data_IF_174744314835
#
_entry.id   IF_174744314835
#
_cell.length_a   1.000
_cell.length_b   1.000
_cell.length_c   1.000
_cell.angle_alpha   90.00
_cell.angle_beta   90.00
_cell.angle_gamma   90.00
#
_symmetry.space_group_name_H-M   'P 1'
#
loop_
_entity.id
_entity.type
_entity.pdbx_description
1 polymer ?
#
# COMPACT_ATOMS: atom_id res chain seq x y z
N UNK A 1 17.27 -15.91 -7.80
CA UNK A 1 16.21 -16.08 -9.08
C UNK A 1 16.38 -14.78 -9.16
N UNK A 2 16.93 -14.61 -10.27
CA UNK A 2 17.02 -12.47 -10.47
C UNK A 2 15.78 -12.11 -11.08
N UNK A 3 15.14 -11.48 -9.63
CA UNK A 3 13.94 -10.54 -10.39
C UNK A 3 14.05 -9.17 -11.06
N UNK A 4 13.19 -9.07 -11.81
CA UNK A 4 13.57 -7.72 -12.55
C UNK A 4 12.14 -6.74 -12.59
N UNK A 5 12.33 -5.98 -12.64
CA UNK A 5 10.67 -4.65 -12.54
C UNK A 5 9.95 -4.59 -14.38
N UNK A 6 8.95 -4.88 -14.36
CA UNK A 6 8.00 -4.73 -15.66
C UNK A 6 6.82 -3.99 -15.43
N UNK A 7 7.26 -3.30 -16.53
CA UNK A 7 6.63 -1.74 -16.57
C UNK A 7 5.27 -1.93 -17.57
N UNK A 8 4.03 -1.69 -16.86
CA UNK A 8 2.80 -2.03 -17.74
C UNK A 8 2.51 -0.74 -18.38
N UNK A 9 1.38 -0.44 -19.39
CA UNK A 9 1.28 0.85 -19.93
C UNK A 9 0.78 1.97 -18.78
N UNK A 10 0.50 3.23 -19.50
CA UNK A 10 0.28 4.47 -18.43
C UNK A 10 -0.86 4.54 -18.41
N UNK A 11 -1.47 4.68 -16.68
CA UNK A 11 -2.77 4.79 -16.85
C UNK A 11 -3.23 6.36 -16.56
N UNK A 12 -3.74 6.66 -17.40
CA UNK A 12 -3.82 8.29 -17.46
C UNK A 12 -4.63 8.74 -16.77
N UNK A 13 -4.69 9.78 -15.68
CA UNK A 13 -5.85 10.43 -14.73
C UNK A 13 -6.94 11.17 -15.53
N UNK A 14 -8.48 10.96 -15.75
CA UNK A 14 -9.12 11.65 -16.38
C UNK A 14 -9.80 12.82 -15.87
N UNK A 15 -9.12 13.98 -15.81
CA UNK A 15 -9.30 14.85 -15.03
C UNK A 15 -9.25 16.19 -16.36
N UNK A 16 -8.93 15.93 -17.62
CA UNK A 16 -9.27 17.19 -18.86
C UNK A 16 -7.95 18.30 -18.48
N UNK A 17 -7.47 18.12 -17.40
CA UNK A 17 -6.50 19.39 -17.37
C UNK A 17 -5.18 18.73 -16.51
N UNK A 18 -3.70 19.61 -16.86
CA UNK A 18 -2.55 19.04 -16.87
C UNK A 18 -2.40 19.74 -15.09
N UNK A 19 -2.52 18.74 -13.84
CA UNK A 19 -2.46 19.10 -12.46
C UNK A 19 -1.24 18.44 -12.38
N UNK A 20 -0.18 19.29 -11.60
CA UNK A 20 0.94 18.80 -10.89
C UNK A 20 0.53 17.76 -9.80
N UNK A 21 0.67 16.89 -9.49
CA UNK A 21 -0.10 15.93 -8.16
C UNK A 21 1.96 15.44 -7.51
N UNK A 22 1.55 15.55 -6.28
CA UNK A 22 3.08 15.32 -5.45
C UNK A 22 2.70 13.97 -4.61
N UNK A 23 2.04 13.77 -3.85
CA UNK A 23 1.33 12.84 -3.01
C UNK A 23 0.33 12.32 -3.58
N UNK A 24 0.42 10.76 -3.08
CA UNK A 24 -0.83 9.62 -3.29
C UNK A 24 -1.37 8.97 -2.24
N UNK A 25 -2.43 8.77 -1.67
CA UNK A 25 -2.35 7.65 -0.70
C UNK A 25 -4.06 7.05 -1.68
N UNK A 26 -4.36 5.58 -1.00
CA UNK A 26 -5.27 5.10 -1.41
C UNK A 26 -5.78 4.38 -0.05
N UNK A 27 -7.34 4.39 0.29
CA UNK A 27 -8.05 3.95 1.38
C UNK A 27 -8.96 2.68 1.22
N UNK A 28 -8.44 1.68 0.17
CA UNK A 28 -9.11 0.53 -0.39
C UNK A 28 -10.14 0.66 -0.79
N UNK A 29 -11.37 2.32 -1.05
CA UNK A 29 -12.00 2.89 -1.71
C UNK A 29 -11.85 3.63 -3.02
N UNK A 30 -10.61 4.50 -2.52
CA UNK A 30 -10.48 6.19 -3.51
C UNK A 30 -9.09 6.09 -3.46
N UNK A 31 -8.61 6.76 -4.58
CA UNK A 31 -7.39 7.50 -4.49
C UNK A 31 -7.12 8.72 -4.05
N UNK A 32 -6.62 9.55 -3.62
CA UNK A 32 -6.70 10.65 -2.77
C UNK A 32 -4.73 11.33 -3.56
N UNK A 33 -5.08 12.27 -4.14
CA UNK A 33 -3.66 13.18 -4.57
C UNK A 33 -3.68 14.44 -3.94
N UNK A 34 -2.78 14.61 -3.98
CA UNK A 34 -1.97 16.45 -3.33
C UNK A 34 -1.68 16.93 -4.43
N UNK A 35 -1.82 18.40 -4.28
CA UNK A 35 -1.52 19.47 -5.70
C UNK A 35 -0.32 20.27 -4.92
N UNK A 36 0.67 20.54 -5.97
CA UNK A 36 1.61 21.07 -5.85
C UNK A 36 1.20 22.74 -5.76
N UNK A 37 0.25 23.18 -6.35
CA UNK A 37 -0.37 24.81 -6.54
C UNK A 37 -1.55 24.81 -6.46
N UNK A 38 -2.52 24.27 -5.60
CA UNK A 38 -3.58 24.67 -4.74
C UNK A 38 -3.42 23.44 -3.48
N UNK A 39 -4.40 24.30 -2.55
CA UNK A 39 -5.01 23.70 -1.27
C UNK A 39 -5.96 23.09 -1.62
N UNK A 40 -6.04 21.73 -2.26
CA UNK A 40 -6.81 21.21 -2.91
C UNK A 40 -6.35 19.19 -2.29
N UNK A 41 -7.24 18.47 -2.40
CA UNK A 41 -6.93 16.76 -2.26
C UNK A 41 -7.79 16.74 -3.32
N UNK A 42 -7.36 16.18 -4.39
CA UNK A 42 -8.35 15.31 -5.83
C UNK A 42 -8.65 13.88 -5.35
N UNK A 43 -9.71 13.35 -5.41
CA UNK A 43 -10.34 12.05 -4.89
C UNK A 43 -10.73 11.53 -6.52
N UNK A 44 -10.49 10.35 -6.59
CA UNK A 44 -10.17 9.69 -7.36
C UNK A 44 -10.97 7.89 -7.36
N UNK A 45 -11.74 7.45 -7.92
CA UNK A 45 -12.41 6.00 -7.95
C UNK A 45 -11.24 5.25 -8.17
N UNK A 46 -11.61 3.90 -7.99
CA UNK A 46 -10.59 2.36 -8.01
C UNK A 46 -10.46 2.53 -9.91
N UNK A 47 -11.06 2.96 -10.52
CA UNK A 47 -10.98 3.10 -12.03
C UNK A 47 -10.11 3.86 -12.32
N UNK A 48 -9.60 5.32 -11.43
CA UNK A 48 -9.16 6.20 -11.86
C UNK A 48 -10.08 7.30 -12.66
N UNK A 49 -11.28 7.03 -12.61
CA UNK A 49 -11.93 8.30 -13.31
C UNK A 49 -12.06 9.29 -11.99
N UNK A 50 -11.83 10.94 -11.84
CA UNK A 50 -12.20 11.47 -11.39
C UNK A 50 -13.64 11.78 -10.35
N UNK A 51 -13.88 11.86 -9.36
CA UNK A 51 -14.68 11.90 -8.17
C UNK A 51 -15.31 12.95 -7.77
N UNK A 52 -13.84 13.86 -7.07
CA UNK A 52 -14.20 15.36 -6.54
C UNK A 52 -13.10 15.49 -6.02
N UNK A 53 -13.05 17.13 -5.45
CA UNK A 53 -12.18 17.80 -5.00
C UNK A 53 -12.34 18.63 -3.66
N UNK A 54 -11.79 17.67 -2.69
CA UNK A 54 -11.79 18.23 -1.52
C UNK A 54 -11.24 20.04 -1.24
N UNK A 55 -11.40 21.24 -0.71
CA UNK A 55 -10.75 22.29 -0.31
C UNK A 55 -10.23 21.75 1.12
N UNK A 56 -8.61 22.28 1.14
CA UNK A 56 -7.88 21.60 2.40
C UNK A 56 -7.62 23.31 3.22
N UNK A 57 -6.74 23.08 4.35
CA UNK A 57 -6.78 24.25 4.80
C UNK A 57 -5.06 24.64 4.73
N UNK A 58 -4.65 23.55 4.16
CA UNK A 58 -3.21 23.84 3.43
C UNK A 58 -2.88 23.03 2.08
N UNK A 59 -1.93 23.51 1.19
CA UNK A 59 -0.98 22.78 0.18
C UNK A 59 -0.19 21.86 0.77
N UNK A 60 -0.92 20.14 1.09
CA UNK A 60 -0.15 19.40 1.62
C UNK A 60 0.91 18.84 0.14
N UNK A 61 2.17 18.09 0.72
CA UNK A 61 3.18 17.55 -0.53
C UNK A 61 2.85 16.08 -0.16
N UNK A 62 3.07 15.48 0.70
CA UNK A 62 2.79 14.26 1.20
C UNK A 62 1.10 13.80 1.88
N UNK A 63 0.91 12.61 1.22
CA UNK A 63 -0.25 12.06 2.37
C UNK A 63 -0.03 10.21 1.63
N UNK A 64 -0.37 9.84 2.96
CA UNK A 64 -0.68 8.37 3.12
C UNK A 64 -2.22 8.06 4.12
N UNK A 65 -2.46 7.05 4.28
CA UNK A 65 -3.62 6.55 4.62
C UNK A 65 -2.99 5.52 5.41
N UNK A 66 -3.76 6.14 6.94
CA UNK A 66 -3.42 4.86 8.18
C UNK A 66 -4.50 3.95 8.32
N UNK A 67 -4.88 2.90 7.80
CA UNK A 67 -5.67 1.83 7.73
C UNK A 67 -6.33 1.07 9.54
N UNK A 68 -4.77 1.75 10.32
CA UNK A 68 -5.76 0.72 11.86
C UNK A 68 -6.70 1.75 12.48
N UNK A 69 -6.15 3.06 12.70
CA UNK A 69 -6.60 4.72 12.62
C UNK A 69 -8.06 5.15 11.88
N UNK A 70 -8.02 4.75 11.21
CA UNK A 70 -8.82 5.22 9.64
C UNK A 70 -8.91 6.86 9.70
N UNK A 71 -7.34 7.13 9.50
CA UNK A 71 -7.46 8.78 8.89
C UNK A 71 -5.92 9.14 8.60
N UNK A 72 -5.53 10.39 7.72
CA UNK A 72 -4.35 10.56 7.01
C UNK A 72 -3.67 11.06 7.63
N UNK A 73 -2.63 10.75 6.84
CA UNK A 73 -1.19 11.77 7.47
C UNK A 73 -0.79 12.44 6.43
N UNK A 74 -0.49 13.54 6.89
CA UNK A 74 0.32 14.52 5.69
C UNK A 74 1.08 14.92 5.98
N UNK A 75 1.85 15.92 4.99
CA UNK A 75 2.78 16.89 5.31
C UNK A 75 2.73 18.40 4.41
N UNK A 76 3.51 19.46 4.80
CA UNK A 76 3.61 20.27 3.74
C UNK A 76 4.99 21.14 3.45
N UNK A 77 5.11 21.31 2.32
CA UNK A 77 6.56 22.31 2.17
C UNK A 77 6.71 23.78 3.07
N UNK A 78 5.36 24.68 3.56
CA UNK A 78 5.27 25.73 3.94
C UNK A 78 5.86 25.28 5.14
N UNK A 79 5.92 24.34 6.10
CA UNK A 79 6.18 24.01 7.44
C UNK A 79 7.05 23.06 7.67
N UNK A 80 8.01 23.14 7.32
CA UNK A 80 9.05 21.71 7.72
C UNK A 80 8.72 20.99 9.05
N UNK A 81 9.24 19.85 9.01
CA UNK A 81 9.26 19.33 10.22
C UNK A 81 7.89 19.15 10.66
N UNK A 82 6.76 19.31 10.00
CA UNK A 82 5.28 19.20 10.58
C UNK A 82 4.45 18.39 10.10
N UNK A 83 3.81 17.27 11.05
CA UNK A 83 2.96 16.71 10.17
C UNK A 83 1.50 16.96 10.30
N UNK A 84 0.75 16.63 10.11
CA UNK A 84 -0.98 16.50 9.67
C UNK A 84 -1.80 15.50 9.96
N UNK A 85 -2.14 15.23 11.09
CA UNK A 85 -3.53 13.96 11.54
C UNK A 85 -4.79 14.82 10.63
N UNK A 86 -5.24 13.81 9.56
CA UNK A 86 -6.80 14.33 9.15
C UNK A 86 -7.74 13.00 9.25
N UNK A 87 -9.01 13.32 9.93
CA UNK A 87 -9.89 12.71 9.73
C UNK A 87 -10.22 12.15 8.16
N UNK A 88 -11.53 10.92 8.62
CA UNK A 88 -11.52 10.15 7.16
C UNK A 88 -12.10 11.18 5.99
N UNK A 89 -12.78 12.82 6.53
CA UNK A 89 -13.27 13.10 6.07
C UNK A 89 -12.25 14.72 5.30
N UNK A 90 -10.89 14.21 5.73
CA UNK A 90 -9.82 15.39 5.31
C UNK A 90 -9.94 16.32 6.49
N UNK A 91 -10.54 16.31 7.56
CA UNK A 91 -10.21 17.86 8.37
C UNK A 91 -8.78 17.44 9.14
N UNK A 92 -8.35 18.18 9.52
CA UNK A 92 -6.96 18.09 10.48
C UNK A 92 -7.68 18.26 11.75
N UNK A 93 -7.07 16.95 12.32
CA UNK A 93 -7.33 16.88 14.03
C UNK A 93 -6.18 16.68 14.46
N UNK A 94 -5.52 16.92 14.37
CA UNK A 94 -4.06 16.98 15.38
C UNK A 94 -2.82 17.62 14.33
N UNK A 95 -1.81 18.00 15.01
CA UNK A 95 -0.80 18.36 14.66
C UNK A 95 0.78 18.35 15.22
N UNK A 96 2.09 17.54 14.75
CA UNK A 96 2.77 16.82 15.32
C UNK A 96 4.05 17.88 14.58
N UNK A 97 4.95 17.85 15.41
CA UNK A 97 6.48 18.44 15.08
C UNK A 97 6.95 16.84 15.39
N UNK A 98 8.21 17.36 14.15
CA UNK A 98 9.19 16.18 14.43
C UNK A 98 10.46 16.56 15.18
N UNK A 99 10.99 15.92 16.25
CA UNK A 99 12.18 16.91 16.92
C UNK A 99 13.61 16.48 16.45
N UNK A 100 13.54 17.31 15.62
CA UNK A 100 14.90 17.54 14.78
C UNK A 100 15.42 18.92 14.51
N UNK A 101 16.75 18.89 15.07
CA UNK A 101 17.01 20.50 14.74
C UNK A 101 17.01 21.21 13.23
N UNK A 102 17.12 20.41 11.86
CA UNK A 102 17.06 20.91 10.77
C UNK A 102 16.29 20.74 10.25
N UNK A 103 16.05 21.84 9.12
CA UNK A 103 14.67 21.76 8.45
C UNK A 103 14.98 20.70 7.31
N UNK A 104 14.06 19.53 7.27
CA UNK A 104 13.82 18.62 6.60
C UNK A 104 12.45 18.70 5.54
N UNK A 105 12.05 18.79 4.40
CA UNK A 105 11.53 18.60 3.36
C UNK A 105 11.21 16.98 3.48
N UNK A 106 10.02 16.81 3.74
CA UNK A 106 9.02 15.67 3.47
C UNK A 106 9.11 15.48 2.18
N UNK A 107 9.33 14.33 1.81
CA UNK A 107 9.34 14.15 -0.04
C UNK A 107 8.26 12.79 0.08
N UNK A 108 7.94 11.84 1.23
CA UNK A 108 7.01 10.49 1.06
C UNK A 108 7.01 10.30 2.17
N UNK A 109 5.28 9.95 2.88
CA UNK A 109 4.88 9.23 3.65
C UNK A 109 4.47 8.15 3.24
N UNK A 110 4.60 6.77 4.46
CA UNK A 110 3.83 5.53 4.51
C UNK A 110 3.14 5.10 6.15
N UNK A 111 2.23 4.55 6.26
CA UNK A 111 2.16 3.95 7.24
C UNK A 111 2.53 2.41 7.61
N UNK A 112 3.25 2.47 8.43
CA UNK A 112 3.53 1.04 9.47
C UNK A 112 2.05 0.44 10.09
N UNK A 113 1.69 -0.84 9.26
CA UNK A 113 0.26 -0.86 9.77
C UNK A 113 0.54 -2.18 11.05
N UNK A 114 1.66 -2.74 10.67
CA UNK A 114 1.92 -3.90 12.05
C UNK A 114 2.77 -3.09 13.37
N UNK A 115 3.76 -2.10 12.46
CA UNK A 115 4.55 -1.49 14.34
C UNK A 115 3.34 -0.24 14.50
N UNK A 116 2.82 -0.03 14.08
CA UNK A 116 1.36 1.48 14.35
C UNK A 116 2.62 2.73 14.00
N UNK A 117 3.14 2.76 13.25
CA UNK A 117 4.54 3.79 13.31
C UNK A 117 4.22 4.33 11.65
N UNK A 118 4.94 5.75 11.49
CA UNK A 118 5.14 6.26 10.04
C UNK A 118 6.24 6.18 9.43
N UNK A 119 6.78 5.77 8.34
CA UNK A 119 8.01 6.10 7.69
C UNK A 119 8.15 7.62 6.92
N UNK A 120 8.97 8.11 6.94
CA UNK A 120 9.01 9.28 6.36
C UNK A 120 10.09 9.17 5.63
N UNK A 121 10.52 9.93 4.61
CA UNK A 121 11.45 9.83 3.73
C UNK A 121 11.89 11.34 3.56
N UNK A 122 13.05 12.13 3.12
CA UNK A 122 13.02 13.45 2.99
C UNK A 122 14.34 13.34 2.03
N UNK A 123 15.21 14.30 1.44
CA UNK A 123 16.08 14.25 0.49
C UNK A 123 17.43 13.31 1.09
N UNK A 124 17.52 13.78 2.54
CA UNK A 124 19.04 12.90 2.91
C UNK A 124 18.86 11.55 3.37
N UNK A 125 17.96 11.06 3.70
CA UNK A 125 16.98 10.04 4.36
C UNK A 125 15.79 9.36 4.70
N UNK A 126 15.47 8.42 5.29
CA UNK A 126 14.27 7.75 6.19
C UNK A 126 14.56 7.76 7.50
N UNK A 127 13.32 8.04 7.99
CA UNK A 127 13.42 7.55 9.50
C UNK A 127 11.84 6.92 9.99
N UNK A 128 11.69 6.12 10.77
CA UNK A 128 10.38 5.58 11.54
C UNK A 128 10.03 6.54 12.18
N UNK A 129 9.18 7.19 12.67
CA UNK A 129 8.15 7.62 13.83
C UNK A 129 7.08 7.40 14.39
N UNK A 130 7.18 7.12 15.70
CA UNK A 130 5.71 7.58 16.57
C UNK A 130 4.44 8.53 15.80
N UNK A 131 3.74 7.74 15.79
CA UNK A 131 2.18 8.77 15.56
C UNK A 131 1.64 10.12 16.61
N UNK A 132 2.93 10.20 17.73
CA UNK A 132 3.27 11.30 18.98
C UNK A 132 4.31 11.88 18.19
N UNK A 133 4.63 11.44 17.31
CA UNK A 133 6.21 12.30 16.28
C UNK A 133 7.52 11.70 16.96
N UNK A 134 7.22 11.32 18.03
CA UNK A 134 8.64 10.71 18.47
C UNK A 134 9.18 9.88 17.39
N UNK A 135 11.13 10.34 16.93
CA UNK A 135 11.80 9.60 15.96
C UNK A 135 12.36 8.17 17.43
N UNK A 136 11.47 7.10 16.29
CA UNK A 136 11.69 5.77 16.73
C UNK A 136 13.38 5.16 16.20
N UNK A 137 13.26 5.28 14.84
CA UNK A 137 14.72 5.10 14.11
C UNK A 137 15.28 6.42 13.04
N UNK A 138 16.02 6.01 12.51
CA UNK A 138 17.08 7.05 11.84
C UNK A 138 17.52 6.35 11.02
N UNK A 139 17.87 5.81 9.48
CA UNK A 139 18.07 4.83 8.97
C UNK A 139 19.13 5.38 8.31
N UNK A 140 20.50 5.08 7.89
CA UNK A 140 21.79 5.28 7.01
C UNK A 140 21.77 6.08 5.97
N UNK A 141 22.06 7.00 5.51
CA UNK A 141 21.90 7.29 4.03
C UNK A 141 22.46 6.19 2.76
N UNK A 142 21.87 5.53 2.51
CA UNK A 142 22.58 5.33 1.10
C UNK A 142 22.80 6.62 -0.24
N UNK A 143 23.18 6.50 -0.52
CA UNK A 143 23.75 7.50 -2.02
C UNK A 143 23.06 7.47 -2.83
N UNK A 144 22.35 9.06 -2.20
CA UNK A 144 21.43 9.41 -3.15
C UNK A 144 20.45 10.19 -2.73
N UNK A 145 19.50 10.57 -3.45
CA UNK A 145 18.39 11.44 -2.95
C UNK A 145 17.16 10.54 -2.52
N UNK A 146 16.33 10.50 -1.72
CA UNK A 146 14.97 9.61 -1.51
C UNK A 146 13.67 10.71 -1.96
N UNK A 147 12.59 10.24 -2.84
CA UNK A 147 11.66 11.10 -3.56
C UNK A 147 10.28 10.53 -3.14
N UNK A 148 10.49 9.23 -2.24
CA UNK A 148 9.54 8.20 -1.45
C UNK A 148 9.76 6.82 -0.58
N UNK A 149 9.11 6.92 -0.06
CA UNK A 149 8.90 5.36 0.49
C UNK A 149 7.91 5.04 0.77
N UNK A 150 7.52 3.43 1.12
CA UNK A 150 6.83 3.09 1.18
C UNK A 150 6.85 1.40 2.23
N UNK A 151 5.41 1.05 3.13
CA UNK A 151 6.00 -0.08 4.33
C UNK A 151 5.51 -1.32 3.47
N UNK A 152 6.87 -2.11 4.25
CA UNK A 152 6.27 -3.69 3.61
C UNK A 152 6.81 -4.81 4.33
N UNK A 153 5.69 -5.11 5.54
CA UNK A 153 6.40 -6.39 6.27
C UNK A 153 7.33 -6.19 7.12
N UNK A 154 8.58 -7.01 7.23
CA UNK A 154 9.83 -6.58 8.18
C UNK A 154 11.12 -5.49 7.39
N UNK A 155 10.43 -4.57 6.51
CA UNK A 155 11.28 -4.25 5.32
C UNK A 155 10.58 -2.85 5.27
N UNK A 156 11.24 -2.05 4.42
CA UNK A 156 10.49 -0.62 3.64
C UNK A 156 11.32 -0.59 2.38
N UNK A 157 10.35 -0.36 1.43
CA UNK A 157 11.02 0.39 0.45
C UNK A 157 11.30 1.78 0.00
N UNK A 158 12.10 2.02 -0.74
CA UNK A 158 12.33 3.60 -1.12
C UNK A 158 12.80 4.25 -2.60
N UNK A 159 12.34 4.76 -3.28
CA UNK A 159 12.69 5.62 -4.39
C UNK A 159 13.63 6.29 -4.39
N UNK A 160 14.98 5.90 -4.71
CA UNK A 160 16.15 6.58 -4.53
C UNK A 160 16.90 6.84 -5.80
N UNK A 161 16.96 8.38 -5.96
CA UNK A 161 17.77 8.37 -7.53
C UNK A 161 19.64 9.21 -7.01
N UNK A 162 20.12 8.57 -8.13
CA UNK A 162 21.63 9.06 -8.31
C UNK A 162 22.49 9.18 -9.52
N UNK A 163 22.94 9.92 -9.65
CA UNK A 163 23.84 9.86 -10.78
C UNK A 163 22.55 9.79 -12.07
N UNK A 164 21.41 10.45 -12.55
CA UNK A 164 20.40 10.67 -13.29
C UNK A 164 19.44 9.43 -13.38
N UNK A 165 20.28 8.36 -12.49
CA UNK A 165 19.70 6.71 -12.51
C UNK A 165 18.82 7.19 -11.35
N UNK A 166 17.13 6.27 -11.14
CA UNK A 166 16.07 6.05 -10.36
C UNK A 166 16.23 4.39 -9.74
N UNK A 167 16.16 4.14 -8.65
CA UNK A 167 16.30 2.79 -8.11
C UNK A 167 15.20 2.85 -6.97
N UNK A 168 14.50 1.35 -7.07
CA UNK A 168 13.60 0.78 -6.16
C UNK A 168 14.38 0.02 -5.33
N UNK A 169 14.91 0.11 -3.94
CA UNK A 169 15.47 -0.16 -3.25
C UNK A 169 14.71 -1.25 -2.10
N UNK A 170 14.98 -1.95 -1.44
CA UNK A 170 14.02 -2.99 -0.29
C UNK A 170 15.06 -2.96 0.81
N UNK A 171 14.82 -1.97 2.13
CA UNK A 171 16.19 -1.95 3.16
C UNK A 171 14.62 -2.70 4.34
N UNK A 172 15.57 -3.38 5.36
CA UNK A 172 14.99 -4.08 6.21
C UNK A 172 14.60 -3.10 7.57
N UNK A 173 14.41 -3.11 8.39
CA UNK A 173 14.41 -2.38 9.98
C UNK A 173 15.47 -2.52 10.40
N UNK A 174 16.72 -2.96 10.34
CA UNK A 174 17.62 -2.10 10.76
C UNK A 174 19.15 -1.05 9.78
N UNK A 175 17.68 -0.77 8.83
CA UNK A 175 18.76 -0.09 7.39
C UNK A 175 19.50 -0.58 6.70
N UNK A 176 19.43 -2.07 6.71
CA UNK A 176 20.36 -2.67 5.48
C UNK A 176 19.77 -2.57 4.24
N UNK A 177 20.60 -2.77 3.10
CA UNK A 177 20.02 -2.29 2.26
C UNK A 177 20.39 -3.56 1.58
N UNK A 178 18.78 -4.47 1.27
CA UNK A 178 18.60 -6.02 1.08
C UNK A 178 18.17 -6.05 -0.54
N UNK A 179 18.21 -5.28 -1.35
CA UNK A 179 17.99 -5.35 -2.73
C UNK A 179 18.18 -4.00 -3.63
N UNK A 180 18.44 -3.96 -4.56
CA UNK A 180 18.14 -2.52 -5.01
C UNK A 180 17.86 -2.53 -6.89
N UNK A 181 16.71 -1.87 -7.50
CA UNK A 181 16.53 -2.26 -9.09
C UNK A 181 16.70 -1.00 -9.82
N UNK A 182 17.44 -0.85 -10.47
CA UNK A 182 17.08 0.30 -11.28
C UNK A 182 15.70 0.34 -12.15
N UNK A 183 15.49 1.57 -12.38
CA UNK A 183 14.47 1.82 -12.56
C UNK A 183 14.46 2.30 -13.78
N UNK A 184 14.58 1.39 -14.89
CA UNK A 184 14.81 1.65 -16.49
C UNK A 184 13.48 1.82 -17.03
N UNK A 185 12.70 3.45 -16.89
CA UNK A 185 11.98 3.84 -17.39
C UNK A 185 12.50 5.41 -18.06
N UNK A 186 11.68 6.09 -18.72
CA UNK A 186 12.11 7.77 -19.64
C UNK A 186 11.69 8.36 -18.66
N UNK A 187 10.96 8.22 -17.50
CA UNK A 187 9.99 9.18 -16.64
C UNK A 187 10.57 9.08 -15.11
N UNK A 188 10.53 10.28 -14.32
CA UNK A 188 10.86 10.61 -13.38
C UNK A 188 9.75 9.67 -12.25
N UNK A 189 10.05 9.42 -11.34
CA UNK A 189 9.23 8.56 -10.59
C UNK A 189 8.99 9.79 -9.31
N UNK A 190 7.65 10.20 -9.11
CA UNK A 190 7.27 10.99 -7.99
C UNK A 190 6.94 10.58 -6.75
N UNK A 191 6.37 9.39 -6.65
CA UNK A 191 5.79 8.69 -5.94
C UNK A 191 5.53 7.35 -6.11
N UNK A 192 5.16 6.15 -4.89
CA UNK A 192 5.15 4.90 -5.23
C UNK A 192 4.19 4.59 -3.84
N UNK A 193 2.53 3.85 -4.67
CA UNK A 193 1.55 3.05 -3.74
C UNK A 193 1.67 1.58 -4.03
N UNK A 194 1.19 0.80 -3.34
CA UNK A 194 0.98 -0.22 -3.57
C UNK A 194 -0.40 -0.49 -4.70
N UNK A 195 -0.40 -1.27 -5.39
CA UNK A 195 -1.26 -1.51 -6.55
C UNK A 195 -2.19 -2.93 -5.94
N UNK A 196 -3.00 -2.30 -4.74
CA UNK A 196 -4.11 -2.72 -3.52
C UNK A 196 -4.44 -3.85 -4.37
N UNK A 197 -4.95 -3.94 -5.90
CA UNK A 197 -5.73 -4.99 -5.79
C UNK A 197 -5.09 -6.07 -6.66
N UNK A 198 -3.91 -5.84 -6.70
CA UNK A 198 -2.67 -7.08 -7.21
C UNK A 198 -1.49 -7.17 -6.16
N UNK A 199 -1.53 -6.41 -5.28
CA UNK A 199 -0.43 -6.16 -4.05
C UNK A 199 0.47 -6.97 -3.65
N UNK A 200 0.07 -8.37 -3.90
CA UNK A 200 0.70 -9.61 -3.53
C UNK A 200 0.01 -10.80 -4.49
N UNK A 201 0.63 -11.01 -5.39
CA UNK A 201 0.28 -12.38 -5.93
C UNK A 201 1.85 -13.00 -5.56
N UNK A 202 1.97 -14.26 -5.46
CA UNK A 202 2.82 -14.79 -4.98
C UNK A 202 4.42 -14.67 -5.83
N UNK A 203 3.99 -14.46 -6.21
CA UNK A 203 5.11 -14.14 -7.30
C UNK A 203 5.93 -13.07 -7.75
N UNK A 204 5.41 -11.99 -7.12
CA UNK A 204 5.05 -10.78 -7.73
C UNK A 204 4.35 -9.47 -6.75
N UNK A 205 5.35 -8.76 -6.92
CA UNK A 205 5.00 -7.26 -5.92
C UNK A 205 4.63 -6.40 -7.15
N UNK A 206 3.30 -5.67 -7.12
CA UNK A 206 2.76 -4.81 -7.86
C UNK A 206 2.53 -3.54 -7.36
N UNK A 207 2.88 -2.33 -8.23
CA UNK A 207 3.09 -1.28 -7.57
C UNK A 207 2.75 -0.10 -8.62
N UNK A 208 2.28 1.34 -8.17
CA UNK A 208 1.60 1.91 -8.89
C UNK A 208 2.70 3.56 -8.79
N UNK A 209 3.60 3.66 -9.80
CA UNK A 209 4.32 4.93 -9.73
C UNK A 209 4.02 6.33 -10.27
N UNK A 210 3.77 7.06 -9.28
CA UNK A 210 3.31 8.30 -10.07
C UNK A 210 4.08 9.18 -10.69
N UNK A 211 4.07 9.42 -12.01
CA UNK A 211 4.94 10.02 -12.92
C UNK A 211 4.18 11.27 -13.84
N UNK A 212 5.19 12.00 -14.14
CA UNK A 212 4.72 13.02 -15.33
C UNK A 212 4.66 12.19 -16.72
N UNK A 213 3.66 11.92 -17.64
CA UNK A 213 3.96 11.78 -18.98
C UNK A 213 4.46 12.37 -19.40
N UNK A 214 4.57 12.19 -20.99
CA UNK A 214 5.11 12.80 -22.03
C UNK A 214 4.48 14.55 -22.32
N UNK A 215 2.63 14.48 -22.41
CA UNK A 215 2.51 15.46 -22.73
C UNK A 215 2.23 16.05 -21.55
N UNK A 216 3.05 16.51 -20.02
CA UNK A 216 3.19 16.98 -18.98
C UNK A 216 1.96 16.52 -18.40
N UNK A 217 0.88 15.35 -18.22
CA UNK A 217 -0.45 15.38 -17.36
C UNK A 217 0.22 14.29 -16.53
N UNK A 218 0.04 14.27 -15.29
CA UNK A 218 0.39 13.32 -14.34
C UNK A 218 -0.37 11.65 -14.73
N UNK A 219 0.09 10.33 -14.61
CA UNK A 219 -0.01 9.43 -14.62
C UNK A 219 0.26 8.79 -13.64
N UNK A 220 -0.37 7.27 -13.55
CA UNK A 220 0.47 5.88 -13.12
C UNK A 220 1.28 4.99 -14.62
N UNK A 221 2.29 4.95 -13.73
CA UNK A 221 2.93 3.57 -14.65
C UNK A 221 2.53 2.25 -13.47
N UNK A 222 2.08 1.66 -13.81
CA UNK A 222 2.31 0.34 -13.02
C UNK A 222 3.09 -0.34 -13.54
N UNK A 223 4.06 -1.16 -11.86
CA UNK A 223 5.27 -1.94 -12.32
C UNK A 223 4.95 -3.01 -11.39
N UNK A 224 5.56 -4.33 -11.61
CA UNK A 224 5.56 -5.58 -11.01
C UNK A 224 7.07 -5.68 -10.99
N UNK A 225 7.54 -6.54 -9.73
CA UNK A 225 8.55 -6.53 -9.54
C UNK A 225 8.34 -8.34 -10.25
N UNK A 226 9.26 -8.83 -11.02
CA UNK A 226 8.56 -10.58 -11.35
C UNK A 226 10.18 -10.96 -11.27
N UNK A 227 10.39 -12.60 -11.23
CA UNK A 227 10.92 -13.44 -11.23
C UNK A 227 11.86 -13.16 -13.37
N UNK A 228 13.10 -13.41 -13.24
CA UNK A 228 13.49 -12.80 -14.52
C UNK A 228 12.95 -13.66 -15.57
N UNK A 229 12.45 -13.84 -16.60
CA UNK A 229 11.69 -14.11 -17.84
C UNK A 229 13.00 -14.95 -18.62
N UNK A 230 14.05 -14.62 -18.46
CA UNK A 230 15.52 -15.11 -19.37
C UNK A 230 15.31 -16.64 -19.15
N UNK A 231 15.58 -17.28 -20.42
CA UNK A 231 15.81 -18.66 -20.62
C UNK A 231 16.56 -19.37 -19.14
N UNK A 232 16.15 -20.46 -18.59
CA UNK A 232 17.18 -20.92 -17.83
C UNK A 232 18.02 -21.37 -17.97
N UNK A 233 19.61 -20.59 -17.50
CA UNK A 233 20.68 -21.31 -17.47
C UNK A 233 20.45 -22.72 -17.37
N UNK A 234 21.70 -23.58 -17.42
CA UNK A 234 21.08 -24.86 -17.41
C UNK A 234 21.20 -25.59 -15.59
N UNK A 235 21.04 -24.87 -15.37
CA UNK A 235 21.59 -24.63 -13.70
C UNK A 235 20.30 -24.87 -12.76
N UNK A 236 19.20 -24.38 -13.25
CA UNK A 236 17.96 -24.06 -12.31
C UNK A 236 16.91 -24.98 -12.84
N UNK A 237 16.65 -26.44 -12.69
CA UNK A 237 15.13 -27.15 -12.63
C UNK A 237 15.21 -28.17 -10.92
N UNK A 238 14.76 -27.62 -9.75
CA UNK A 238 13.12 -28.60 -9.36
C UNK A 238 12.83 -28.21 -8.36
N UNK A 239 12.81 -26.72 -7.35
CA UNK A 239 11.85 -26.53 -6.51
C UNK A 239 11.59 -25.18 -6.47
N UNK A 240 11.31 -24.23 -7.57
CA UNK A 240 10.84 -23.04 -7.77
C UNK A 240 9.55 -23.34 -7.69
N UNK A 241 8.43 -23.51 -8.53
CA UNK A 241 7.93 -23.72 -9.14
C UNK A 241 6.29 -24.68 -8.37
N UNK A 242 7.20 -25.21 -7.51
CA UNK A 242 6.03 -26.01 -6.66
C UNK A 242 6.22 -24.89 -5.16
N UNK A 243 6.46 -24.58 -4.91
CA UNK A 243 6.34 -23.26 -3.84
C UNK A 243 5.52 -22.40 -3.96
N UNK A 244 5.57 -21.64 -5.00
CA UNK A 244 4.20 -21.00 -6.12
C UNK A 244 3.18 -21.37 -6.07
N UNK A 245 2.67 -22.87 -6.07
CA UNK A 245 1.63 -23.22 -6.59
C UNK A 245 1.15 -23.48 -4.78
N UNK A 246 1.66 -23.79 -4.15
CA UNK A 246 1.33 -23.50 -2.26
C UNK A 246 1.20 -22.21 -1.87
N UNK A 247 1.75 -21.00 -2.31
CA UNK A 247 1.73 -20.01 -1.80
C UNK A 247 0.56 -19.44 -2.43
N UNK A 248 0.36 -19.39 -3.81
CA UNK A 248 -0.80 -19.05 -4.56
C UNK A 248 -2.39 -19.48 -3.95
N UNK A 249 -2.62 -20.66 -3.30
CA UNK A 249 -3.28 -20.48 -2.61
C UNK A 249 -3.44 -20.20 -1.14
N UNK A 250 -2.69 -20.11 -0.79
CA UNK A 250 -2.32 -19.73 0.88
C UNK A 250 -2.83 -18.16 0.45
N UNK A 251 -2.24 -17.69 -0.45
CA UNK A 251 -2.69 -16.17 -0.50
C UNK A 251 -4.39 -15.82 -1.70
N UNK A 252 -4.64 -17.03 -1.85
CA UNK A 252 -6.17 -16.91 -2.59
C UNK A 252 -7.04 -17.07 -1.41
N UNK A 253 -6.66 -17.93 0.01
CA UNK A 253 -7.32 -17.85 1.15
C UNK A 253 -7.07 -17.03 2.04
N UNK A 254 -5.94 -16.12 2.42
CA UNK A 254 -6.01 -14.81 3.27
C UNK A 254 -6.65 -13.48 2.14
N UNK A 255 -6.71 -13.36 1.32
CA UNK A 255 -7.51 -12.61 0.57
C UNK A 255 -9.27 -12.61 0.97
N UNK A 256 -9.73 -13.84 0.38
CA UNK A 256 -10.95 -14.18 0.52
C UNK A 256 -11.09 -14.15 2.48
N UNK A 257 -10.44 -14.24 3.46
CA UNK A 257 -10.78 -14.17 4.92
C UNK A 257 -10.89 -12.69 5.02
N UNK A 258 -9.63 -11.68 4.30
CA UNK A 258 -9.34 -10.44 5.00
C UNK A 258 -11.30 -9.84 4.09
N UNK A 259 -12.26 -10.00 2.82
CA UNK A 259 -12.97 -9.45 2.64
C UNK A 259 -13.64 -10.76 3.84
N UNK A 260 -13.86 -11.38 3.94
CA UNK A 260 -15.06 -11.74 5.21
C UNK A 260 -15.36 -10.92 6.24
N UNK A 261 -13.90 -10.65 6.73
CA UNK A 261 -13.71 -9.31 7.75
C UNK A 261 -14.69 -8.19 7.62
N UNK A 262 -14.28 -7.79 6.46
CA UNK A 262 -15.14 -6.68 5.92
C UNK A 262 -16.60 -6.75 5.90
N UNK A 263 -17.00 -7.82 5.47
CA UNK A 263 -18.10 -8.10 5.70
C UNK A 263 -18.83 -8.13 6.80
N UNK A 264 -18.31 -8.92 7.67
CA UNK A 264 -18.95 -9.21 9.33
C UNK A 264 -18.60 -7.83 9.94
N UNK A 265 -17.87 -7.20 9.75
CA UNK A 265 -17.93 -5.99 10.41
C UNK A 265 -19.01 -4.79 9.53
N UNK A 266 -19.50 -4.70 8.64
CA UNK A 266 -20.46 -4.47 8.12
C UNK A 266 -22.07 -4.30 8.26
N UNK A 267 -21.67 -6.01 8.37
CA UNK A 267 -22.85 -6.46 8.79
C UNK A 267 -23.13 -6.00 10.77
N UNK A 268 -22.18 -6.07 11.67
CA UNK A 268 -22.05 -5.57 12.82
C UNK A 268 -22.78 -3.99 12.98
N UNK A 269 -22.02 -3.38 11.68
CA UNK A 269 -22.46 -1.81 11.87
C UNK A 269 -24.25 -1.83 11.44
N UNK A 270 -25.07 -2.69 10.50
CA UNK A 270 -25.97 -2.81 10.23
C UNK A 270 -26.89 -3.07 11.58
N UNK A 271 -26.47 -3.98 12.41
CA UNK A 271 -27.06 -4.19 13.44
C UNK A 271 -27.44 -3.15 14.76
N UNK A 272 -25.83 -2.26 14.95
CA UNK A 272 -26.24 -1.54 15.48
C UNK A 272 -26.94 -0.40 15.21
N UNK A 273 -27.28 0.00 14.00
CA UNK A 273 -27.60 0.89 13.01
C UNK A 273 -29.01 0.58 13.54
N UNK A 274 -29.73 -0.39 12.91
CA UNK A 274 -30.93 -0.89 13.53
C UNK A 274 -31.27 -1.02 15.03
N UNK A 275 -30.67 -0.80 15.78
CA UNK A 275 -30.38 -0.91 17.41
C UNK A 275 -30.84 0.77 17.61
N UNK A 276 -30.36 1.54 16.60
CA UNK A 276 -30.49 3.12 17.04
C UNK A 276 -32.26 3.42 16.46
N UNK A 277 -31.99 3.05 15.47
CA UNK A 277 -33.48 3.65 14.63
C UNK A 277 -34.40 2.72 14.54
N UNK A 278 -34.48 1.89 15.07
CA UNK A 278 -36.07 0.64 15.07
C UNK A 278 -36.91 1.23 15.76
N UNK A 279 -38.11 1.43 15.79
CA UNK A 279 -39.63 2.13 15.83
C UNK A 279 -40.12 0.81 17.25
N UNK A 280 -39.83 -0.36 16.37
CA UNK A 280 -40.30 -1.79 16.96
C UNK A 280 -39.40 -2.78 17.08
N UNK A 281 -39.78 -3.74 17.80
CA UNK A 281 -39.44 -5.25 17.92
C UNK A 281 -39.58 -5.90 17.10
N UNK A 282 -40.31 -5.66 15.98
CA UNK A 282 -40.38 -6.63 14.42
C UNK A 282 -39.42 -5.97 13.48
N UNK A 283 -39.05 -5.03 13.22
CA UNK A 283 -38.22 -4.07 12.50
C UNK A 283 -36.58 -4.66 12.62
N UNK A 284 -36.14 -4.99 14.13
CA UNK A 284 -35.15 -5.35 14.46
C UNK A 284 -34.94 -6.92 14.44
N UNK A 285 -35.93 -7.68 14.40
CA UNK A 285 -36.06 -8.97 14.30
C UNK A 285 -36.00 -9.13 12.76
N UNK A 286 -36.42 -8.96 11.47
CA UNK A 286 -36.05 -8.48 10.60
C UNK A 286 -34.45 -8.31 10.14
N UNK A 287 -34.07 -7.28 10.73
CA UNK A 287 -32.55 -7.09 10.28
C UNK A 287 -31.57 -8.51 10.94
N UNK A 288 -31.79 -8.44 12.26
CA UNK A 288 -31.14 -10.07 12.73
C UNK A 288 -31.41 -10.91 11.69
N UNK A 289 -32.68 -11.27 11.38
CA UNK A 289 -32.79 -12.63 10.46
C UNK A 289 -32.02 -11.86 9.63
N UNK A 290 -31.88 -10.87 8.75
CA UNK A 290 -30.97 -11.03 7.56
C UNK A 290 -29.38 -11.14 8.09
N UNK A 291 -28.93 -10.28 8.92
CA UNK A 291 -27.35 -10.62 9.22
C UNK A 291 -27.50 -12.05 9.90
N UNK A 292 -27.98 -12.53 10.68
CA UNK A 292 -27.93 -13.85 10.69
C UNK A 292 -27.80 -15.28 9.27
N UNK A 293 -28.39 -14.76 8.50
CA UNK A 293 -28.50 -15.06 7.12
C UNK A 293 -27.25 -14.86 6.53
N UNK A 294 -26.52 -13.48 6.60
CA UNK A 294 -24.72 -13.19 6.10
C UNK A 294 -24.15 -14.43 6.84
N UNK A 295 -23.84 -14.27 8.06
CA UNK A 295 -23.53 -14.68 8.98
C UNK A 295 -22.99 -16.45 8.58
N UNK A 296 -24.77 -17.01 8.52
CA UNK A 296 -24.39 -18.41 8.21
C UNK A 296 -23.80 -18.84 6.88
N UNK A 297 -24.39 -18.15 5.92
CA UNK A 297 -23.55 -17.79 4.29
C UNK A 297 -21.64 -17.80 4.67
N UNK A 298 -21.28 -16.97 5.37
CA UNK A 298 -20.06 -16.75 5.71
C UNK A 298 -19.27 -17.80 6.37
N UNK A 299 -20.04 -18.18 7.03
CA UNK A 299 -19.69 -19.76 8.20
C UNK A 299 -19.61 -20.69 7.50
N UNK A 300 -20.58 -20.81 6.18
CA UNK A 300 -20.43 -22.06 4.86
C UNK A 300 -19.60 -21.89 4.34
N UNK A 301 -18.59 -20.68 4.27
CA UNK A 301 -17.49 -19.88 3.06
C UNK A 301 -16.30 -20.47 4.26
N UNK A 302 -16.02 -20.12 4.98
CA UNK A 302 -15.00 -20.52 6.13
C UNK A 302 -14.84 -22.06 6.14
N UNK A 303 -15.95 -22.80 5.88
CA UNK A 303 -15.66 -24.08 5.90
C UNK A 303 -14.88 -24.93 4.94
N UNK A 304 -15.44 -24.34 4.27
CA UNK A 304 -14.74 -24.02 2.19
C UNK A 304 -13.02 -23.78 2.19
N UNK A 305 -13.26 -22.54 2.82
CA UNK A 305 -11.53 -22.15 3.01
C UNK A 305 -10.41 -22.73 3.69
N UNK A 306 -11.18 -23.60 5.20
CA UNK A 306 -10.43 -24.23 5.76
C UNK A 306 -10.40 -25.74 5.50
N UNK A 307 -11.32 -26.27 4.37
CA UNK A 307 -10.90 -27.22 3.75
C UNK A 307 -9.81 -27.49 2.78
N UNK A 308 -9.80 -25.99 2.00
CA UNK A 308 -8.58 -25.34 1.10
C UNK A 308 -7.55 -25.57 2.08
N UNK A 309 -7.34 -24.68 2.59
CA UNK A 309 -5.79 -24.53 3.93
C UNK A 309 -5.73 -25.85 4.31
N UNK A 310 -6.16 -27.22 4.44
CA UNK A 310 -5.58 -28.55 5.14
C UNK A 310 -5.39 -28.94 3.78
N UNK A 311 -6.13 -28.96 2.82
CA UNK A 311 -5.52 -29.42 1.51
C UNK A 311 -4.16 -28.62 1.09
N UNK A 312 -4.19 -27.68 1.00
CA UNK A 312 -2.32 -27.01 0.53
C UNK A 312 -1.45 -27.39 1.77
N UNK A 313 -2.08 -27.78 3.34
CA UNK A 313 -0.46 -28.27 4.19
C UNK A 313 -0.94 -29.88 3.61
N UNK A 314 -1.73 -30.66 3.49
CA UNK A 314 -1.35 -31.48 2.97
C UNK A 314 -0.26 -31.72 2.35
N UNK A 315 -0.76 -31.25 1.04
CA UNK A 315 0.32 -31.00 -0.60
C UNK A 315 1.72 -30.78 0.45
N UNK A 316 1.97 -29.81 0.87
CA UNK A 316 2.68 -29.40 1.34
C UNK A 316 3.73 -30.41 2.14
N UNK A 317 3.03 -31.30 2.92
CA UNK A 317 3.35 -32.83 3.68
C UNK A 317 3.94 -33.51 3.27
N UNK A 318 3.10 -33.78 2.07
CA UNK A 318 3.72 -34.49 0.90
C UNK A 318 4.93 -34.21 0.19
N UNK A 319 5.27 -33.04 -0.18
CA UNK A 319 6.29 -32.31 -0.71
C UNK A 319 7.31 -32.57 0.53
N UNK A 320 7.68 -32.20 1.50
CA UNK A 320 8.34 -32.56 2.48
C UNK A 320 8.66 -33.90 2.48
N UNK A 321 8.52 -34.67 2.49
CA UNK A 321 8.33 -36.02 2.84
C UNK A 321 9.43 -37.28 1.50
N UNK A 322 9.26 -36.26 0.10
CA UNK A 322 9.60 -36.83 -0.78
C UNK A 322 10.80 -37.44 -1.13
N UNK A 323 11.74 -38.45 -0.56
CA UNK A 323 12.86 -39.32 -0.76
C UNK A 323 13.54 -38.64 -2.00
N UNK A 324 13.18 -38.42 -3.35
CA UNK A 324 13.28 -38.71 -4.80
C UNK A 324 13.88 -36.77 -4.82
N UNK A 325 13.43 -35.85 -4.37
CA UNK A 325 13.87 -34.22 -3.68
C UNK A 325 15.11 -34.09 -3.20
N UNK A 326 15.60 -35.16 -2.41
CA UNK A 326 16.82 -34.94 -1.61
C UNK A 326 18.11 -35.41 -2.47
N UNK A 327 17.79 -35.80 -3.81
CA UNK A 327 19.41 -36.01 -4.73
C UNK A 327 19.67 -35.11 -5.80
#
# INVERSE_FOLDING_TARGET
MDFTLQFEECIYLSCGQPYAYEGVAYDGNAYYFTLSNAPCIHIYQKDFSFMASYETCRNYSAICYDSVNYCFWASDHAHPNMLYCLDENLNEQSIFTIPIDKNIDITGLSCDDIHDTLFISFYEGVMEITKDGQIQNQYAPIIGTFASVLSYDEAFLTLRAHNDMQFLDFQSLDGTLLESYPIDCPYQIMNIIWDYERMKTCDMLCFLFLIIGKDGCPCFIKCCLKPCQCKPCACDLDDCNRSDSVCRLLSSIACIEAALSHILNAEGEKIQKAVEIAGNVCELLEVNESVRKTVTDVTMLEQVLFAKLNAVLEIDQCINNCEDCKN
#
